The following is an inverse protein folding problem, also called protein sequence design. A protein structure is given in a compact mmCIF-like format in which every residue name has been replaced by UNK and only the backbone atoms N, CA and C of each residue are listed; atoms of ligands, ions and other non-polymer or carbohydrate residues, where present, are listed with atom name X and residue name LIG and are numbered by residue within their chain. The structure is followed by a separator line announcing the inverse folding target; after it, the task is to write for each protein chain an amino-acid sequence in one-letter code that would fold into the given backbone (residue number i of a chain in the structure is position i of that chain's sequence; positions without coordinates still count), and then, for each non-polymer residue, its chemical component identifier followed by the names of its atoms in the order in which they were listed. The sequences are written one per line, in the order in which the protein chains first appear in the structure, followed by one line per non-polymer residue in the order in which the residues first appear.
data_IF_944498745707
#
_entry.id   IF_944498745707
#
_cell.length_a   1.000
_cell.length_b   1.000
_cell.length_c   1.000
_cell.angle_alpha   90.00
_cell.angle_beta   90.00
_cell.angle_gamma   90.00
#
_symmetry.space_group_name_H-M   'P 1'
#
loop_
_entity.id
_entity.type
_entity.pdbx_description
1 polymer ?
#
# COMPACT_ATOMS: atom_id res chain seq x y z
N UNK A 1 5.97 3.38 -14.10
CA UNK A 1 5.45 2.56 -13.13
C UNK A 1 6.19 1.26 -12.78
N UNK A 2 6.00 0.84 -11.69
CA UNK A 2 6.35 -0.90 -10.95
C UNK A 2 5.10 -1.30 -10.24
N UNK A 3 5.56 -2.36 -9.82
CA UNK A 3 4.96 -3.07 -8.62
C UNK A 3 5.06 -3.39 -7.74
N UNK A 4 4.80 -3.79 -6.55
CA UNK A 4 5.85 -3.62 -5.79
C UNK A 4 4.83 -5.12 -4.71
N UNK A 5 5.27 -5.44 -3.71
CA UNK A 5 4.62 -6.28 -2.28
C UNK A 5 4.97 -6.11 -1.63
N UNK A 6 3.46 -5.74 -0.26
CA UNK A 6 3.48 -5.80 1.05
C UNK A 6 3.29 -7.02 1.63
N UNK A 7 4.10 -7.33 2.41
CA UNK A 7 3.69 -8.70 3.58
C UNK A 7 3.50 -8.12 4.62
N UNK A 8 2.22 -8.39 5.31
CA UNK A 8 1.23 -8.65 6.60
C UNK A 8 3.05 -8.81 7.65
N UNK A 9 2.84 -7.72 8.77
CA UNK A 9 3.43 -8.38 10.03
C UNK A 9 5.52 -8.25 9.59
N UNK A 10 5.66 -7.70 8.25
CA UNK A 10 6.85 -7.58 7.51
C UNK A 10 7.16 -5.70 7.07
N UNK A 11 8.53 -5.68 7.63
CA UNK A 11 8.40 -4.11 7.14
C UNK A 11 8.47 -3.64 6.04
N UNK A 12 7.50 -2.35 5.30
CA UNK A 12 7.47 -2.47 3.83
C UNK A 12 8.78 -1.97 3.46
N UNK A 13 9.54 -2.27 2.03
CA UNK A 13 10.55 -1.78 1.32
C UNK A 13 10.98 -0.18 1.69
N UNK A 14 11.56 0.10 1.41
CA UNK A 14 11.76 1.92 1.94
C UNK A 14 11.48 2.64 0.25
N UNK A 15 10.77 3.72 0.25
CA UNK A 15 10.30 4.74 -0.54
C UNK A 15 9.08 3.78 -1.50
N UNK A 16 7.81 3.29 -0.75
CA UNK A 16 6.53 2.72 -0.82
C UNK A 16 5.77 4.37 -0.76
N UNK A 17 6.33 4.95 0.28
CA UNK A 17 5.26 6.19 0.67
C UNK A 17 4.86 6.70 -1.00
N UNK A 18 3.60 7.36 -0.93
CA UNK A 18 3.14 7.31 -3.03
C UNK A 18 2.86 6.36 -3.71
N UNK A 19 2.91 5.03 -2.85
CA UNK A 19 2.30 4.09 -3.75
C UNK A 19 0.84 3.63 -3.87
N UNK A 20 0.25 3.19 -4.17
CA UNK A 20 -0.95 2.68 -4.55
C UNK A 20 -1.39 1.23 -4.32
N UNK A 21 -2.72 1.08 -3.68
CA UNK A 21 -3.22 -0.28 -3.10
C UNK A 21 -4.22 -0.65 -5.03
N UNK A 22 -3.74 -1.64 -5.16
CA UNK A 22 -3.96 -2.37 -6.34
C UNK A 22 -5.59 -3.16 -5.93
N UNK A 23 -6.27 -3.02 -4.77
CA UNK A 23 -7.45 -4.14 -4.33
C UNK A 23 -7.68 -2.90 -2.89
N UNK A 24 -8.53 -3.27 -2.51
CA UNK A 24 -9.87 -3.52 -1.47
C UNK A 24 -8.39 -4.38 -0.12
N UNK A 25 -8.37 -3.96 0.81
CA UNK A 25 -7.93 -4.80 1.99
C UNK A 25 -8.75 -4.05 3.68
N UNK A 26 -8.19 -4.71 4.56
CA UNK A 26 -8.54 -4.03 5.76
C UNK A 26 -7.22 -4.48 6.92
N UNK A 27 -7.01 -3.57 7.40
CA UNK A 27 -5.71 -3.16 7.82
C UNK A 27 -6.29 -2.89 9.21
N UNK A 28 -5.99 -3.71 10.32
CA UNK A 28 -6.29 -2.99 12.00
C UNK A 28 -7.77 -2.95 11.91
N UNK A 29 -8.70 -3.97 11.40
CA UNK A 29 -10.12 -3.53 10.99
C UNK A 29 -10.61 -2.79 10.29
N UNK A 30 -9.45 -1.68 9.69
CA UNK A 30 -10.36 -0.46 9.11
C UNK A 30 -9.82 -0.95 7.37
N UNK A 31 -11.18 -0.47 6.44
CA UNK A 31 -11.01 -0.94 5.23
C UNK A 31 -10.19 0.12 4.84
N UNK A 32 -9.40 -0.23 4.07
CA UNK A 32 -8.28 0.81 2.92
C UNK A 32 -8.81 0.26 1.23
N UNK A 33 -9.52 0.95 0.31
CA UNK A 33 -9.67 0.77 -0.51
C UNK A 33 -9.07 0.92 -1.78
N UNK A 34 -9.16 0.44 -3.08
CA UNK A 34 -8.12 0.04 -4.15
C UNK A 34 -8.22 1.48 -4.54
N UNK A 35 -6.64 2.33 -4.98
CA UNK A 35 -6.60 3.06 -5.23
C UNK A 35 -5.87 3.92 -4.57
N UNK A 36 -6.17 4.12 -3.22
CA UNK A 36 -5.47 4.47 -1.88
C UNK A 36 -3.98 4.98 -2.34
N UNK A 37 -3.39 5.85 -2.04
CA UNK A 37 -2.46 6.44 -2.31
C UNK A 37 -1.87 6.12 -0.71
N UNK A 38 -0.50 5.65 -0.65
CA UNK A 38 -0.02 4.82 0.72
C UNK A 38 0.70 5.84 1.17
N UNK A 39 0.74 6.49 2.37
CA UNK A 39 1.66 7.80 3.13
C UNK A 39 2.49 6.39 4.29
N UNK A 40 3.17 7.72 4.80
CA UNK A 40 4.05 7.11 5.77
C UNK A 40 3.64 6.28 6.94
N UNK A 41 2.67 7.26 7.52
CA UNK A 41 1.74 6.48 8.87
C UNK A 41 0.96 5.11 8.12
N UNK A 42 0.19 5.14 7.36
CA UNK A 42 0.07 3.84 6.72
C UNK A 42 0.42 2.85 6.62
N UNK A 43 2.01 3.19 6.13
CA UNK A 43 2.90 1.71 6.02
C UNK A 43 3.84 1.66 7.74
N UNK A 44 4.00 2.73 8.31
CA UNK A 44 3.68 1.99 10.08
C UNK A 44 2.14 1.45 10.63
N UNK A 45 1.00 1.79 10.06
CA UNK A 45 0.55 1.25 10.74
C UNK A 45 0.02 0.04 9.94
N UNK A 46 0.47 -0.82 8.56
CA UNK A 46 1.09 -2.08 8.10
C UNK A 46 1.75 -2.45 8.90
N UNK A 47 3.08 -2.03 8.90
CA UNK A 47 3.56 -3.00 9.73
C UNK A 47 3.86 -3.22 11.27
N UNK A 48 2.44 -2.28 12.15
CA UNK A 48 2.57 -2.86 13.29
C UNK A 48 1.21 -4.04 13.77
N UNK A 49 0.26 -4.04 12.11
CA UNK A 49 -0.79 -4.74 11.98
C UNK A 49 -0.26 -6.44 11.74
N UNK A 50 -0.72 -7.35 12.67
CA UNK A 50 0.20 -8.95 12.35
C UNK A 50 -0.90 -9.52 11.74
N UNK A 51 -2.20 -9.22 10.85
CA UNK A 51 -3.17 -9.92 10.33
C UNK A 51 -2.27 -10.50 9.37
N UNK A 52 -2.14 -11.87 9.62
CA UNK A 52 -1.52 -12.96 9.10
C UNK A 52 -2.83 -13.82 7.99
N UNK A 53 -4.24 -13.69 8.04
CA UNK A 53 -5.01 -14.06 7.01
C UNK A 53 -4.84 -13.18 5.57
N UNK A 54 -4.10 -12.02 5.59
CA UNK A 54 -4.16 -10.70 4.21
C UNK A 54 -3.52 -11.39 2.90
N UNK A 55 -2.27 -12.34 3.36
CA UNK A 55 -1.25 -12.76 2.46
C UNK A 55 -0.83 -11.29 1.92
N UNK A 56 0.31 -11.72 0.78
CA UNK A 56 0.51 -10.19 0.20
C UNK A 56 -0.32 -9.70 -0.50
N UNK A 57 0.03 -8.14 -0.52
CA UNK A 57 -1.06 -7.20 -1.04
C UNK A 57 0.12 -6.62 -2.26
N UNK A 58 -0.01 -6.74 -3.08
CA UNK A 58 0.56 -5.80 -4.45
C UNK A 58 -0.24 -4.20 -3.93
N UNK A 59 1.29 -3.40 -4.54
CA UNK A 59 0.97 -2.12 -5.06
C UNK A 59 1.27 -1.61 -5.68
N UNK A 60 0.93 -0.46 -6.50
CA UNK A 60 1.71 0.47 -7.89
C UNK A 60 2.63 1.09 -7.28
N UNK A 61 4.22 1.37 -7.38
CA UNK A 61 4.30 2.58 -7.74
C UNK A 61 4.35 3.42 -8.56
N UNK A 62 4.16 4.48 -8.57
CA UNK A 62 3.90 5.45 -9.75
C UNK A 62 5.10 6.00 -9.73
N UNK A 63 5.75 6.32 -10.84
CA UNK A 63 7.58 6.65 -11.82
C UNK A 63 6.53 8.06 -11.74
N UNK A 64 7.74 9.18 -11.25
CA UNK A 64 7.88 10.63 -11.48
C UNK A 64 7.63 11.38 -12.76
N UNK A 65 6.14 11.81 -12.77
CA UNK A 65 5.51 12.01 -14.22
C UNK A 65 4.18 10.88 -14.61
N UNK A 66 4.08 9.96 -13.38
CA UNK A 66 2.59 9.50 -13.54
C UNK A 66 1.57 9.89 -12.87
N UNK A 67 0.99 11.74 -13.31
CA UNK A 67 0.06 12.35 -12.68
C UNK A 67 -1.35 11.94 -14.03
N UNK A 68 -1.86 11.52 -13.45
CA UNK A 68 -3.42 11.25 -13.99
C UNK A 68 -4.31 12.42 -13.65
N UNK A 69 -4.23 13.49 -14.21
CA UNK A 69 -5.22 14.79 -14.28
C UNK A 69 -6.31 13.85 -14.15
N UNK A 70 -7.48 13.69 -12.98
CA UNK A 70 -8.77 13.59 -13.54
C UNK A 70 -9.07 15.40 -13.48
N UNK A 71 -9.63 15.36 -14.82
CA UNK A 71 -10.38 16.88 -15.34
C UNK A 71 -11.58 16.74 -14.72
#
# INVERSE_FOLDING_TARGET
MRLERLTPGRRPPSGLAGAVLARDIVVSGIRWSKGRRLNEADLRGWAADPSPGMGPVTVIVPEVGDIHEDE
#
